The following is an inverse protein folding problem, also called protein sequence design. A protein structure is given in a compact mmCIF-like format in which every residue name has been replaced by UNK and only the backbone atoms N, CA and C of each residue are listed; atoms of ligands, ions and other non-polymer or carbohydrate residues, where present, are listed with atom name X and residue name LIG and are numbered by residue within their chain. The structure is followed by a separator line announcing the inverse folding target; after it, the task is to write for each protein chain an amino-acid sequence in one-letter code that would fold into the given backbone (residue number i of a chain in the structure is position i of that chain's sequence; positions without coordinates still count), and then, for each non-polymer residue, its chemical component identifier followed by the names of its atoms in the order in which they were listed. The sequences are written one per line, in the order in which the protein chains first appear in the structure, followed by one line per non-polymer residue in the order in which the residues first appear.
data_IF_222602771904
#
_entry.id   IF_222602771904
#
_cell.length_a   1.000
_cell.length_b   1.000
_cell.length_c   1.000
_cell.angle_alpha   90.00
_cell.angle_beta   90.00
_cell.angle_gamma   90.00
#
_symmetry.space_group_name_H-M   'P 1'
#
loop_
_entity.id
_entity.type
_entity.pdbx_description
1 polymer ?
#
# COMPACT_ATOMS: atom_id res chain seq x y z
N UNK A 1 11.05 14.98 31.24
CA UNK A 1 12.13 15.36 30.27
C UNK A 1 12.60 13.08 29.59
N UNK A 2 12.56 11.98 30.30
CA UNK A 2 12.44 11.24 29.44
C UNK A 2 11.41 10.54 28.85
N UNK A 3 10.19 10.83 29.24
CA UNK A 3 8.97 10.61 28.29
C UNK A 3 8.40 11.32 27.52
N UNK A 4 9.07 12.76 27.50
CA UNK A 4 9.20 13.73 26.16
C UNK A 4 9.20 12.89 25.23
N UNK A 5 10.89 13.07 25.73
CA UNK A 5 11.24 12.12 24.50
C UNK A 5 11.40 10.88 23.85
N UNK A 6 10.33 9.99 24.18
CA UNK A 6 9.88 8.89 23.67
C UNK A 6 8.34 9.76 22.90
N UNK A 7 7.49 9.81 23.55
CA UNK A 7 6.54 10.33 23.15
C UNK A 7 6.94 11.39 21.40
N UNK A 8 7.63 12.26 21.30
CA UNK A 8 8.19 12.86 20.15
C UNK A 8 8.71 11.81 19.75
N UNK A 9 9.60 10.89 20.00
CA UNK A 9 10.36 10.06 18.44
C UNK A 9 8.98 9.01 18.10
N UNK A 10 7.75 8.58 18.99
CA UNK A 10 6.61 8.19 18.69
C UNK A 10 5.88 8.71 17.58
N UNK A 11 5.57 9.97 17.68
CA UNK A 11 4.68 10.93 17.11
C UNK A 11 5.34 11.25 15.39
N UNK A 12 6.77 11.17 15.64
CA UNK A 12 8.11 11.47 14.47
C UNK A 12 8.05 10.03 13.62
N UNK A 13 7.77 9.03 14.54
CA UNK A 13 7.93 7.93 13.47
C UNK A 13 6.51 7.40 12.69
N UNK A 14 5.57 7.77 13.43
CA UNK A 14 4.17 7.61 13.03
C UNK A 14 3.68 8.33 11.61
N UNK A 15 4.35 9.44 11.88
CA UNK A 15 4.07 10.65 10.85
C UNK A 15 4.79 10.72 9.63
N UNK A 16 6.33 10.30 9.98
CA UNK A 16 7.38 9.85 8.63
C UNK A 16 6.49 8.74 8.27
N UNK A 17 6.07 7.75 8.96
CA UNK A 17 5.53 6.48 8.08
C UNK A 17 4.40 6.55 7.02
N UNK A 18 3.03 7.61 7.21
CA UNK A 18 2.40 8.23 7.15
C UNK A 18 2.61 9.02 5.62
N UNK A 19 3.47 9.95 6.04
CA UNK A 19 3.90 10.77 4.80
C UNK A 19 4.60 9.99 3.85
N UNK A 20 5.26 8.93 3.91
CA UNK A 20 5.85 7.85 3.67
C UNK A 20 4.57 7.17 2.15
N UNK A 21 3.83 6.69 2.90
CA UNK A 21 2.83 6.29 2.14
C UNK A 21 1.90 7.25 1.33
N UNK A 22 1.56 8.34 1.94
CA UNK A 22 0.91 9.28 1.22
C UNK A 22 1.80 9.81 0.02
N UNK A 23 3.46 10.70 0.19
CA UNK A 23 4.09 10.20 -1.06
C UNK A 23 4.59 9.22 -2.10
N UNK A 24 4.15 8.17 -1.64
CA UNK A 24 4.03 6.76 -2.83
C UNK A 24 2.40 6.95 -3.35
N UNK A 25 1.81 7.20 -2.44
CA UNK A 25 0.25 6.89 -3.46
C UNK A 25 -0.04 7.86 -4.01
N UNK A 26 0.24 8.98 -3.80
CA UNK A 26 0.35 10.43 -4.60
C UNK A 26 1.09 10.05 -6.08
N UNK A 27 2.49 10.41 -5.80
CA UNK A 27 3.60 9.99 -6.87
C UNK A 27 3.07 8.45 -8.14
N UNK A 28 2.51 7.56 -7.09
CA UNK A 28 1.69 6.44 -8.05
C UNK A 28 0.45 7.70 -9.13
N UNK A 29 -0.15 8.23 -8.44
CA UNK A 29 -1.42 8.44 -8.58
C UNK A 29 -0.67 9.98 -10.11
N UNK A 30 0.28 10.31 -9.76
CA UNK A 30 1.35 11.34 -10.42
C UNK A 30 1.86 11.14 -11.98
N UNK A 31 1.88 9.76 -11.97
CA UNK A 31 2.88 9.31 -12.66
C UNK A 31 2.65 8.41 -13.59
N UNK A 32 1.41 7.54 -13.25
CA UNK A 32 0.47 6.42 -13.61
C UNK A 32 -0.78 6.78 -13.05
N UNK A 33 -1.84 7.62 -13.85
CA UNK A 33 -3.20 7.99 -13.24
C UNK A 33 -4.00 7.29 -14.25
N UNK A 34 -5.19 7.30 -13.08
CA UNK A 34 -6.33 6.02 -13.33
C UNK A 34 -7.01 6.76 -14.66
N UNK A 35 -7.57 5.47 -15.15
CA UNK A 35 -9.05 6.16 -16.47
C UNK A 35 -9.91 7.05 -15.50
N UNK A 36 -10.06 8.28 -16.41
CA UNK A 36 -11.16 8.86 -16.12
C UNK A 36 -11.97 8.73 -16.00
N UNK A 37 -13.29 8.94 -14.77
CA UNK A 37 -14.67 8.29 -14.79
C UNK A 37 -15.53 9.26 -15.52
N UNK A 38 -16.34 8.28 -16.06
CA UNK A 38 -17.19 8.89 -17.61
C UNK A 38 -18.54 10.05 -15.80
N UNK A 39 -18.68 11.26 -16.66
CA UNK A 39 -19.74 11.75 -16.08
C UNK A 39 -20.78 11.62 -16.43
N UNK A 40 -21.84 11.67 -15.22
CA UNK A 40 -22.78 11.47 -15.09
C UNK A 40 -23.89 12.16 -16.18
N UNK A 41 -25.08 11.45 -17.04
CA UNK A 41 -25.57 12.24 -17.98
C UNK A 41 -26.82 12.75 -17.40
N UNK A 42 -26.89 13.95 -17.51
CA UNK A 42 -27.77 15.22 -17.32
C UNK A 42 -29.33 14.71 -17.16
N UNK A 43 -29.54 13.88 -18.59
CA UNK A 43 -30.80 13.28 -18.70
C UNK A 43 -31.02 12.27 -18.17
N UNK A 44 -30.81 11.70 -17.49
CA UNK A 44 -31.29 10.43 -16.47
C UNK A 44 -31.23 11.42 -15.22
N UNK A 45 -31.30 12.68 -15.16
CA UNK A 45 -31.74 12.71 -13.37
C UNK A 45 -33.31 13.11 -13.71
N UNK A 46 -34.33 12.30 -13.88
CA UNK A 46 -35.67 11.97 -13.89
C UNK A 46 -36.57 12.68 -12.50
N UNK A 47 -35.82 12.92 -11.72
CA UNK A 47 -36.52 13.51 -10.25
C UNK A 47 -37.71 12.73 -10.29
N UNK A 48 -37.60 11.62 -9.92
CA UNK A 48 -38.92 10.28 -9.39
C UNK A 48 -39.54 9.70 -10.88
N UNK A 49 -39.17 10.52 -12.38
CA UNK A 49 -40.50 10.21 -13.12
C UNK A 49 -40.19 9.21 -13.80
N UNK A 50 -40.51 8.25 -14.81
CA UNK A 50 -40.88 6.79 -14.91
C UNK A 50 -39.82 7.41 -16.48
N UNK A 51 -38.68 6.72 -16.75
CA UNK A 51 -37.73 6.99 -17.86
C UNK A 51 -38.45 6.97 -19.50
N UNK A 52 -38.58 8.29 -19.96
CA UNK A 52 -39.00 7.87 -21.64
C UNK A 52 -38.54 7.11 -22.21
N UNK A 53 -38.12 6.76 -23.67
CA UNK A 53 -37.76 6.00 -24.94
C UNK A 53 -35.81 5.97 -25.29
N UNK A 54 -36.06 8.28 -25.07
CA UNK A 54 -34.61 8.22 -25.48
C UNK A 54 -33.65 8.14 -24.24
N UNK A 55 -34.53 8.64 -22.51
CA UNK A 55 -33.16 8.19 -21.33
C UNK A 55 -33.32 6.91 -21.30
N UNK A 56 -34.31 5.84 -21.97
CA UNK A 56 -33.90 4.27 -21.97
C UNK A 56 -32.94 3.97 -22.44
N UNK A 57 -32.54 4.72 -23.27
CA UNK A 57 -30.95 4.50 -24.77
C UNK A 57 -30.24 4.80 -24.17
N UNK A 58 -29.75 6.49 -23.27
CA UNK A 58 -29.12 6.98 -22.80
C UNK A 58 -28.35 6.19 -21.38
N UNK A 59 -29.28 5.62 -20.53
CA UNK A 59 -29.33 5.06 -19.73
C UNK A 59 -28.19 3.52 -20.10
N UNK A 60 -28.46 2.67 -21.02
CA UNK A 60 -28.17 1.69 -21.79
C UNK A 60 -26.81 2.25 -22.12
N UNK A 61 -26.77 3.21 -22.70
CA UNK A 61 -25.06 3.79 -22.98
C UNK A 61 -24.46 4.12 -21.54
N UNK A 62 -25.22 4.69 -20.46
CA UNK A 62 -24.02 5.22 -19.71
C UNK A 62 -23.79 3.70 -18.32
N UNK A 63 -24.70 2.40 -18.72
CA UNK A 63 -24.42 1.38 -18.58
C UNK A 63 -23.06 0.58 -18.84
N UNK A 64 -23.55 0.98 -20.49
CA UNK A 64 -22.28 0.37 -21.12
C UNK A 64 -20.82 0.93 -20.86
N UNK A 65 -20.82 2.58 -20.70
CA UNK A 65 -19.92 3.24 -20.02
C UNK A 65 -19.22 2.70 -18.70
N UNK A 66 -19.95 2.74 -18.13
CA UNK A 66 -19.16 2.35 -16.49
C UNK A 66 -19.64 1.07 -16.79
N UNK A 67 -19.61 0.21 -17.28
CA UNK A 67 -18.91 -0.96 -17.59
C UNK A 67 -17.65 -1.55 -18.04
N UNK A 68 -17.22 -0.66 -19.59
CA UNK A 68 -16.23 -0.24 -19.59
C UNK A 68 -14.99 0.90 -18.95
N UNK A 69 -15.79 1.53 -18.13
CA UNK A 69 -14.52 2.05 -17.25
C UNK A 69 -14.63 0.94 -16.01
N UNK A 70 -15.01 0.07 -15.64
CA UNK A 70 -15.20 -0.67 -14.28
C UNK A 70 -13.69 -1.92 -15.20
N UNK A 71 -14.15 -2.13 -16.51
CA UNK A 71 -13.23 -2.93 -17.17
C UNK A 71 -11.54 -2.60 -17.30
N UNK A 72 -11.18 -0.89 -17.63
CA UNK A 72 -10.26 -0.75 -16.93
C UNK A 72 -9.70 -0.21 -15.66
N UNK A 73 -10.76 -0.10 -14.89
CA UNK A 73 -9.79 -0.27 -13.89
C UNK A 73 -9.43 -1.11 -13.51
N UNK A 74 -10.02 -2.71 -13.45
CA UNK A 74 -9.61 -3.18 -12.79
C UNK A 74 -7.67 -3.94 -12.88
N UNK A 75 -7.18 -3.96 -14.77
CA UNK A 75 -6.13 -4.03 -14.64
C UNK A 75 -5.03 -2.80 -14.29
N UNK A 76 -5.67 -1.03 -13.97
CA UNK A 76 -5.01 -0.34 -13.44
C UNK A 76 -4.94 -0.72 -11.99
N UNK A 77 -6.07 -0.59 -11.13
CA UNK A 77 -5.53 -1.40 -9.59
C UNK A 77 -4.77 -2.25 -9.48
N UNK A 78 -4.45 -3.37 -10.84
CA UNK A 78 -3.49 -4.59 -10.59
C UNK A 78 -2.03 -4.10 -10.44
N UNK A 79 -1.75 -3.01 -11.34
CA UNK A 79 -1.01 -2.77 -12.02
C UNK A 79 -0.22 -1.42 -10.70
N UNK A 80 -1.17 -0.48 -10.20
CA UNK A 80 -1.34 0.35 -9.02
C UNK A 80 -0.96 -0.52 -8.02
N UNK A 81 -1.48 -1.81 -7.35
CA UNK A 81 -0.96 -2.77 -6.70
C UNK A 81 0.54 -3.42 -6.58
N UNK A 82 0.99 -3.71 -7.86
CA UNK A 82 2.39 -4.16 -8.39
C UNK A 82 3.30 -3.05 -7.95
N UNK A 83 3.26 -1.78 -8.36
CA UNK A 83 3.74 -0.85 -8.20
C UNK A 83 4.07 -0.60 -7.08
N UNK A 84 3.07 -0.26 -6.01
CA UNK A 84 2.97 -0.37 -4.49
C UNK A 84 3.79 -1.23 -3.98
N UNK A 85 3.44 -2.45 -4.04
CA UNK A 85 4.21 -3.84 -3.11
C UNK A 85 5.86 -3.81 -3.71
N UNK A 86 5.79 -3.07 -4.79
CA UNK A 86 7.88 -3.45 -5.09
C UNK A 86 8.15 -1.83 -4.25
N UNK A 87 7.86 -0.81 -4.14
CA UNK A 87 7.73 0.08 -3.17
C UNK A 87 7.76 -0.30 -1.54
N UNK A 88 6.77 -0.60 -1.14
CA UNK A 88 7.21 -1.66 0.20
C UNK A 88 7.62 -2.36 0.20
N UNK A 89 8.33 -3.17 -0.40
CA UNK A 89 9.50 -3.92 -0.17
C UNK A 89 10.81 -4.00 -0.42
N UNK A 90 10.90 -2.72 -0.95
CA UNK A 90 11.94 -1.58 -1.35
C UNK A 90 11.96 -0.53 0.00
N UNK A 91 11.37 -0.30 0.66
CA UNK A 91 11.50 0.52 1.97
C UNK A 91 11.50 -0.09 3.30
N UNK A 92 10.77 -1.60 3.17
CA UNK A 92 11.00 -2.17 4.46
C UNK A 92 12.16 -3.07 4.61
N UNK A 93 12.96 -3.50 2.95
CA UNK A 93 14.21 -3.94 3.02
C UNK A 93 15.16 -2.34 3.59
N UNK A 94 15.06 -1.30 3.14
CA UNK A 94 15.93 -0.35 3.29
C UNK A 94 15.95 -0.23 4.85
N UNK A 95 14.70 -0.02 5.50
CA UNK A 95 14.70 0.08 6.83
C UNK A 95 15.21 -0.85 7.38
N UNK A 96 15.95 -2.02 7.41
CA UNK A 96 16.90 -2.97 8.02
C UNK A 96 17.98 -2.46 7.91
N UNK A 97 18.26 -2.37 6.66
CA UNK A 97 19.77 -1.15 6.11
C UNK A 97 20.13 -0.34 7.18
N UNK A 98 19.47 0.59 7.70
CA UNK A 98 19.45 1.90 7.95
C UNK A 98 18.99 1.42 9.58
N UNK A 99 18.75 0.45 10.45
CA UNK A 99 18.29 0.32 11.81
C UNK A 99 19.46 0.73 12.83
N UNK A 100 20.60 0.27 11.96
CA UNK A 100 21.96 -0.19 13.31
C UNK A 100 22.53 0.87 13.26
N UNK A 101 21.90 2.54 12.28
CA UNK A 101 22.25 3.56 12.15
C UNK A 101 21.62 4.62 12.85
N UNK A 102 20.42 4.74 12.25
CA UNK A 102 19.52 5.87 13.12
C UNK A 102 18.26 5.01 13.23
N UNK A 103 17.84 4.13 14.46
CA UNK A 103 16.72 3.77 14.90
C UNK A 103 15.69 4.41 14.43
N UNK A 104 14.88 5.43 14.81
CA UNK A 104 14.18 6.59 14.99
C UNK A 104 13.73 6.52 13.41
N UNK A 105 14.43 6.51 12.36
CA UNK A 105 14.11 6.96 10.96
C UNK A 105 13.34 5.34 10.45
N UNK A 106 14.77 4.47 10.82
CA UNK A 106 14.58 2.97 10.33
C UNK A 106 13.22 2.64 10.65
N UNK A 107 12.37 3.07 12.02
CA UNK A 107 11.07 2.98 12.34
C UNK A 107 10.25 3.39 11.52
N UNK A 108 10.72 4.66 11.03
CA UNK A 108 9.27 5.81 10.32
C UNK A 108 9.05 4.69 9.10
N UNK A 109 10.51 4.25 8.08
CA UNK A 109 10.26 4.16 7.06
C UNK A 109 10.03 2.84 6.95
N UNK A 110 10.03 1.48 8.08
CA UNK A 110 9.51 0.26 8.30
C UNK A 110 8.13 0.42 8.39
N UNK A 111 7.73 1.39 9.32
CA UNK A 111 6.16 1.48 9.45
C UNK A 111 5.32 2.72 8.05
N UNK A 112 6.35 3.07 6.96
CA UNK A 112 5.94 3.75 5.59
C UNK A 112 5.51 2.29 5.13
N UNK A 113 6.69 1.41 4.56
CA UNK A 113 6.94 0.58 4.25
C UNK A 113 5.56 -0.28 4.39
N UNK A 114 5.24 -1.07 5.57
CA UNK A 114 3.82 -1.09 5.90
C UNK A 114 2.82 -0.49 5.35
N UNK A 115 2.70 0.83 5.84
CA UNK A 115 1.27 1.39 5.20
C UNK A 115 0.92 1.49 3.31
N UNK A 116 2.25 1.23 2.96
CA UNK A 116 2.22 0.85 1.15
C UNK A 116 1.83 -0.54 1.01
N UNK A 117 2.50 -1.36 2.25
CA UNK A 117 2.03 -2.77 1.62
C UNK A 117 0.57 -2.95 1.96
N UNK A 118 -0.32 -2.27 3.02
CA UNK A 118 -1.75 -2.27 3.08
C UNK A 118 -2.49 -2.13 1.70
N UNK A 119 -1.71 -0.38 1.42
CA UNK A 119 -2.35 0.32 0.21
C UNK A 119 -1.86 -0.65 -1.04
N UNK A 120 -1.37 -1.09 -1.35
CA UNK A 120 -0.95 -2.52 -2.66
C UNK A 120 -2.15 -3.60 -2.24
N UNK A 121 -2.07 -3.93 -1.29
CA UNK A 121 -3.01 -4.91 -0.90
C UNK A 121 -4.61 -4.74 -1.14
N UNK A 122 -4.94 -3.62 -0.83
CA UNK A 122 -6.45 -3.18 -0.91
C UNK A 122 -6.74 -2.75 -2.83
N UNK A 123 -5.33 -1.90 -3.18
CA UNK A 123 -5.46 -2.10 -4.65
C UNK A 123 -5.47 -3.54 -5.43
N UNK A 124 -4.71 -4.62 -4.56
CA UNK A 124 -4.95 -5.86 -5.74
C UNK A 124 -6.37 -6.54 -5.43
N UNK A 125 -7.04 -6.27 -4.16
CA UNK A 125 -8.34 -6.87 -3.84
C UNK A 125 -8.90 -6.45 -4.77
N UNK A 126 -9.12 -5.21 -5.31
CA UNK A 126 -9.95 -4.04 -6.52
C UNK A 126 -9.32 -4.42 -7.53
N UNK A 127 -8.87 -5.07 -7.87
CA UNK A 127 -8.05 -6.11 -9.31
C UNK A 127 -9.13 -6.99 -9.81
N UNK A 128 -10.14 -7.45 -8.76
CA UNK A 128 -11.22 -8.72 -9.18
C UNK A 128 -10.26 -9.96 -9.47
N UNK A 129 -9.10 -10.43 -9.37
CA UNK A 129 -8.19 -11.21 -10.49
C UNK A 129 -7.94 -12.35 -9.12
N UNK A 130 -8.58 -13.27 -8.87
CA UNK A 130 -8.05 -13.61 -7.50
C UNK A 130 -6.47 -14.57 -7.59
N UNK A 131 -6.05 -15.03 -8.64
CA UNK A 131 -4.67 -15.22 -8.52
C UNK A 131 -4.01 -14.87 -8.41
N UNK A 132 -3.80 -12.94 -9.17
CA UNK A 132 -2.93 -12.01 -8.48
C UNK A 132 -3.17 -11.46 -7.06
N UNK A 133 -4.18 -11.55 -6.60
CA UNK A 133 -4.82 -11.20 -5.01
C UNK A 133 -3.76 -12.35 -4.32
N UNK A 134 -3.66 -13.65 -4.72
CA UNK A 134 -2.97 -14.21 -3.93
C UNK A 134 -1.57 -14.50 -3.63
N UNK A 135 -0.86 -13.99 -4.96
CA UNK A 135 0.37 -13.88 -4.78
C UNK A 135 0.22 -12.23 -4.53
N UNK A 136 -0.08 -11.82 -4.23
CA UNK A 136 0.23 -10.41 -3.37
C UNK A 136 0.15 -10.48 -2.31
N UNK A 137 -0.98 -11.44 -1.45
CA UNK A 137 -0.47 -11.48 -0.34
C UNK A 137 0.19 -12.23 0.00
N UNK A 138 0.61 -13.71 -0.63
CA UNK A 138 1.86 -14.55 -0.43
C UNK A 138 2.84 -13.57 -0.27
N UNK A 139 3.40 -12.82 -0.56
CA UNK A 139 4.34 -11.90 -1.04
C UNK A 139 4.14 -10.97 0.16
N UNK A 140 3.78 -10.60 0.51
CA UNK A 140 3.36 -9.21 1.61
C UNK A 140 3.67 -10.50 2.77
N UNK A 141 3.17 -10.90 2.86
CA UNK A 141 2.91 -12.37 4.22
C UNK A 141 4.88 -12.53 4.53
N UNK A 142 5.08 -13.58 3.30
CA UNK A 142 6.57 -13.57 3.15
C UNK A 142 7.35 -12.51 3.57
N UNK A 143 7.27 -11.23 3.10
CA UNK A 143 7.84 -10.32 3.47
C UNK A 143 7.89 -9.57 5.04
N UNK A 144 6.28 -9.79 5.44
CA UNK A 144 6.46 -9.81 7.09
C UNK A 144 6.90 -10.41 8.07
N UNK A 145 7.22 -11.66 7.65
CA UNK A 145 7.71 -13.23 8.11
C UNK A 145 9.14 -12.77 8.42
N UNK A 146 9.75 -12.68 6.78
CA UNK A 146 10.92 -12.11 6.69
C UNK A 146 11.70 -11.12 7.50
N UNK A 147 10.78 -9.71 8.02
CA UNK A 147 11.24 -8.95 8.35
C UNK A 147 11.31 -8.94 9.81
N UNK A 148 10.12 -9.55 10.34
CA UNK A 148 9.59 -10.18 11.85
C UNK A 148 11.08 -11.32 12.24
N UNK A 149 11.24 -11.86 11.41
CA UNK A 149 12.54 -12.89 11.85
C UNK A 149 13.99 -12.19 11.44
N UNK A 150 14.43 -11.27 10.92
CA UNK A 150 15.53 -10.27 11.36
C UNK A 150 15.70 -9.69 11.95
N UNK A 151 14.19 -8.91 12.37
CA UNK A 151 14.56 -7.98 13.29
C UNK A 151 14.02 -8.64 14.68
N UNK A 152 13.25 -9.35 15.22
CA UNK A 152 12.91 -9.82 16.50
C UNK A 152 13.92 -10.95 17.25
N UNK A 153 14.27 -11.68 15.64
CA UNK A 153 14.72 -13.14 16.24
C UNK A 153 16.47 -12.99 15.89
N UNK A 154 17.14 -12.47 14.92
CA UNK A 154 18.76 -12.16 15.00
C UNK A 154 19.34 -11.46 16.04
N UNK A 155 18.76 -10.35 16.17
CA UNK A 155 18.76 -9.31 17.42
C UNK A 155 19.43 -9.86 18.30
N UNK A 156 18.80 -10.77 19.08
CA UNK A 156 18.75 -11.41 20.33
C UNK A 156 19.88 -12.79 20.08
N UNK A 157 20.40 -13.27 19.39
CA UNK A 157 21.46 -14.46 19.35
C UNK A 157 22.72 -13.98 20.51
N UNK A 158 22.78 -14.58 21.34
CA UNK A 158 24.02 -13.82 22.76
C UNK A 158 24.97 -14.51 22.12
N UNK A 159 26.04 -13.25 21.41
CA UNK A 159 27.39 -13.86 21.36
C UNK A 159 27.94 -14.50 22.49
N UNK A 160 27.98 -15.79 22.09
CA UNK A 160 29.04 -16.71 23.41
C UNK A 160 30.52 -16.06 23.14
N UNK A 161 30.61 -15.48 24.48
CA UNK A 161 31.97 -15.01 24.54
C UNK A 161 32.87 -16.17 25.12
N UNK A 162 33.08 -17.32 24.07
CA UNK A 162 33.95 -18.27 24.55
C UNK A 162 35.63 -17.31 24.96
N UNK A 163 35.53 -17.02 25.88
CA UNK A 163 36.51 -16.46 26.21
C UNK A 163 37.89 -18.08 26.41
N UNK A 164 38.73 -18.05 25.61
CA UNK A 164 39.56 -19.14 25.67
C UNK A 164 40.29 -18.19 26.91
N UNK A 165 40.39 -18.96 28.33
CA UNK A 165 41.27 -18.86 29.27
C UNK A 165 42.06 -19.88 28.96
N UNK A 166 43.59 -19.66 28.11
CA UNK A 166 44.86 -20.40 28.13
C UNK A 166 45.35 -20.40 29.10
N UNK A 167 45.77 -21.58 30.06
CA UNK A 167 46.61 -21.45 31.12
C UNK A 167 47.51 -21.03 31.10
#
# INVERSE_FOLDING_TARGET
MKEDNKILKLVYTFFLGLLMAIFIGVGINTFYPGPKAPVFPIELNTYGKELNADELKTQKQWDKTMEQHNNLMKPYNRNVSLIALIAAVVLLAASLVYENKIKVMADGVMLGGLFVLLYSLGRGFASENSKYVFVVVTVGLATVLYLGYHRFVRVHEPKNTTSKVKA
#
